data_IF_758869220731
#
_entry.id   IF_758869220731
#
_cell.length_a   1.000
_cell.length_b   1.000
_cell.length_c   1.000
_cell.angle_alpha   90.00
_cell.angle_beta   90.00
_cell.angle_gamma   90.00
#
_symmetry.space_group_name_H-M   'P 1'
#
loop_
_entity.id
_entity.type
_entity.pdbx_description
1 polymer ?
#
# COMPACT_ATOMS: atom_id res chain seq x y z
N UNK A 1 -5.10 27.02 6.27
CA UNK A 1 -5.08 28.24 5.87
C UNK A 1 -6.26 28.96 7.06
N UNK A 2 -5.48 30.09 7.72
CA UNK A 2 -6.51 30.60 9.01
C UNK A 2 -7.18 31.66 7.80
N UNK A 3 -8.77 31.78 8.44
CA UNK A 3 -9.77 32.40 7.09
C UNK A 3 -9.89 33.80 7.56
N UNK A 4 -9.37 34.01 8.46
CA UNK A 4 -9.45 35.50 9.35
C UNK A 4 -8.42 36.13 8.85
N UNK A 5 -7.14 36.14 8.35
CA UNK A 5 -5.92 36.16 8.35
C UNK A 5 -5.30 36.34 7.07
N UNK A 6 -5.64 35.13 6.61
CA UNK A 6 -5.14 34.63 4.91
C UNK A 6 -3.90 33.51 5.10
N UNK A 7 -3.33 33.90 6.16
CA UNK A 7 -1.87 33.07 6.56
C UNK A 7 -2.06 31.63 6.15
N UNK A 8 -0.78 30.82 5.84
CA UNK A 8 -0.51 29.36 5.84
C UNK A 8 0.17 29.03 6.23
N UNK A 9 0.18 27.65 6.72
CA UNK A 9 1.21 27.14 7.38
C UNK A 9 1.17 25.56 6.91
N UNK A 10 2.71 25.24 6.10
CA UNK A 10 2.79 23.90 5.89
C UNK A 10 2.67 22.68 6.93
N UNK A 11 2.22 21.57 7.11
CA UNK A 11 2.51 20.68 7.36
C UNK A 11 3.13 19.68 7.01
N UNK A 12 3.69 18.76 7.67
CA UNK A 12 4.39 17.67 6.90
C UNK A 12 5.62 17.63 6.35
N UNK A 13 6.70 19.00 6.06
CA UNK A 13 7.28 19.67 5.15
C UNK A 13 8.46 18.77 5.14
N UNK A 14 8.87 17.52 6.02
CA UNK A 14 9.95 16.39 5.88
C UNK A 14 9.50 15.51 5.59
N UNK A 15 7.86 15.11 5.37
CA UNK A 15 7.38 14.06 4.61
C UNK A 15 7.72 13.88 3.17
N UNK A 16 8.70 13.17 2.79
CA UNK A 16 9.11 13.25 1.03
C UNK A 16 7.79 11.83 0.51
N UNK A 17 6.53 12.33 0.72
CA UNK A 17 5.14 11.62 -0.37
C UNK A 17 4.25 12.72 -0.93
N UNK A 18 3.64 12.14 -1.76
CA UNK A 18 2.85 13.09 -2.42
C UNK A 18 1.55 12.51 -1.20
N UNK A 19 0.51 13.25 -0.94
CA UNK A 19 -1.04 13.25 -0.46
C UNK A 19 -1.64 12.49 -1.53
N UNK A 20 -2.84 11.82 -1.79
CA UNK A 20 -3.81 11.56 -2.50
C UNK A 20 -4.90 12.38 -2.17
N UNK A 21 -5.56 12.67 -1.46
CA UNK A 21 -6.65 13.10 -0.65
C UNK A 21 -6.47 13.17 0.73
N UNK A 22 -7.14 14.18 1.11
CA UNK A 22 -6.99 14.19 1.96
C UNK A 22 -8.55 14.56 3.00
N UNK A 23 -8.65 14.00 4.41
CA UNK A 23 -10.13 13.36 5.15
C UNK A 23 -9.79 13.96 6.51
N UNK A 24 -10.55 15.18 7.40
CA UNK A 24 -10.01 15.55 8.29
C UNK A 24 -11.02 14.93 9.60
N UNK A 25 -10.06 14.69 10.33
CA UNK A 25 -10.98 13.61 11.98
C UNK A 25 -12.04 15.08 12.04
N UNK A 26 -12.84 14.35 12.72
CA UNK A 26 -13.97 15.33 13.84
C UNK A 26 -14.10 16.52 14.64
N UNK A 27 -12.67 16.16 15.32
CA UNK A 27 -12.33 17.26 15.83
C UNK A 27 -11.45 18.03 15.52
N UNK A 28 -10.80 18.28 13.90
CA UNK A 28 -10.19 18.78 13.69
C UNK A 28 -8.49 18.56 13.36
N UNK A 29 -8.21 17.24 14.36
CA UNK A 29 -7.22 17.53 14.99
C UNK A 29 -6.22 16.68 14.32
N UNK A 30 -6.63 15.69 13.52
CA UNK A 30 -5.98 14.92 12.38
C UNK A 30 -6.24 15.19 10.69
N UNK A 31 -5.58 14.98 9.94
CA UNK A 31 -5.52 14.42 8.52
C UNK A 31 -5.13 13.37 8.06
N UNK A 32 -6.32 13.03 7.54
CA UNK A 32 -5.83 11.15 7.02
C UNK A 32 -5.96 11.44 5.40
N UNK A 33 -4.70 10.56 5.09
CA UNK A 33 -4.29 11.15 3.32
C UNK A 33 -3.72 9.04 3.40
N UNK A 34 -4.18 8.76 1.68
CA UNK A 34 -2.78 7.60 1.54
C UNK A 34 -1.72 8.52 1.18
N UNK A 35 -0.83 7.92 0.45
CA UNK A 35 0.30 8.35 -0.40
C UNK A 35 1.38 7.09 -0.62
N UNK A 36 1.97 6.96 -1.70
CA UNK A 36 2.57 6.28 -2.34
C UNK A 36 3.91 6.15 -1.58
N UNK A 37 3.99 4.59 -1.40
CA UNK A 37 5.59 4.65 -0.16
C UNK A 37 6.14 3.13 -0.50
N UNK A 38 7.32 3.57 -1.51
CA UNK A 38 8.40 2.05 -1.96
C UNK A 38 7.24 0.89 -2.65
N UNK A 39 6.45 1.67 -3.48
CA UNK A 39 5.40 0.47 -3.89
C UNK A 39 4.07 -0.13 -3.12
N UNK A 40 4.31 0.44 -2.28
CA UNK A 40 2.79 0.37 -1.41
C UNK A 40 1.93 1.60 -1.29
N UNK A 41 1.12 1.71 -1.00
CA UNK A 41 0.10 2.81 -1.03
C UNK A 41 -0.85 2.47 0.44
N UNK A 42 -0.09 2.67 1.61
CA UNK A 42 -0.88 2.88 3.22
C UNK A 42 -1.09 4.27 3.47
N UNK A 43 -1.92 4.17 4.63
CA UNK A 43 -2.65 4.85 5.10
C UNK A 43 -2.26 5.91 6.76
N UNK A 44 -2.23 6.99 5.95
CA UNK A 44 -1.56 7.90 7.10
C UNK A 44 -2.43 9.31 7.78
N UNK A 45 -2.00 8.80 9.33
CA UNK A 45 -2.77 10.80 9.94
C UNK A 45 -1.64 11.64 10.08
N UNK A 46 -1.75 12.16 9.57
CA UNK A 46 -1.02 13.74 10.08
C UNK A 46 -1.62 14.68 10.95
N UNK A 47 -0.88 14.73 12.12
CA UNK A 47 -0.94 15.91 12.71
C UNK A 47 -1.32 17.45 12.78
N UNK A 48 -2.57 17.96 12.93
CA UNK A 48 -2.78 19.45 12.46
C UNK A 48 -1.71 20.27 12.99
N UNK A 49 -1.76 19.56 14.93
CA UNK A 49 -0.86 20.85 15.63
C UNK A 49 0.71 20.90 15.39
N UNK A 50 1.08 19.40 15.23
CA UNK A 50 2.79 19.68 14.80
C UNK A 50 3.39 19.26 13.92
N UNK A 51 2.36 18.59 12.31
CA UNK A 51 2.68 17.80 11.22
C UNK A 51 3.43 16.60 11.40
N UNK A 52 3.52 15.70 12.93
CA UNK A 52 3.86 14.34 12.43
C UNK A 52 2.78 13.88 11.87
N UNK A 53 3.50 12.65 11.01
CA UNK A 53 3.11 11.56 10.48
C UNK A 53 3.16 9.82 11.02
N UNK A 54 1.91 9.72 10.90
CA UNK A 54 1.96 8.27 11.94
C UNK A 54 1.43 7.42 10.68
N UNK A 55 1.92 6.21 10.21
CA UNK A 55 1.25 5.31 9.03
C UNK A 55 0.23 4.24 10.11
N UNK A 56 -0.96 4.20 9.40
CA UNK A 56 -2.18 3.56 10.49
C UNK A 56 -2.11 2.20 9.97
N UNK A 57 -2.19 2.04 8.79
CA UNK A 57 -2.31 0.75 8.06
C UNK A 57 -0.90 1.05 7.26
N UNK A 58 0.04 0.06 6.92
CA UNK A 58 1.48 -0.01 6.66
C UNK A 58 1.51 -1.30 4.92
N UNK A 59 0.92 -2.14 5.14
CA UNK A 59 0.97 -3.38 4.05
C UNK A 59 0.10 -3.21 3.23
N UNK A 60 0.42 -3.29 1.89
CA UNK A 60 -0.19 -4.00 0.77
C UNK A 60 -0.37 -2.08 0.41
N UNK A 61 -1.97 -1.97 -0.21
CA UNK A 61 -2.83 -0.93 -1.09
C UNK A 61 -3.65 -0.69 -0.40
N UNK A 62 -4.25 0.57 0.53
CA UNK A 62 -5.41 0.82 0.67
C UNK A 62 -6.09 1.42 -0.44
N UNK A 63 -7.50 1.01 -0.75
CA UNK A 63 -8.09 1.44 -2.01
C UNK A 63 -8.93 2.41 -1.50
N UNK A 64 -9.71 2.36 -0.22
CA UNK A 64 -10.36 3.46 0.40
C UNK A 64 -10.27 3.44 1.92
N UNK A 65 -10.50 4.55 2.20
CA UNK A 65 -10.99 4.97 3.67
C UNK A 65 -12.09 5.67 4.00
N UNK A 66 -12.72 5.25 4.57
CA UNK A 66 -14.28 6.66 5.36
C UNK A 66 -13.64 6.31 6.98
N UNK A 67 -14.12 7.90 7.75
CA UNK A 67 -14.74 7.93 9.21
C UNK A 67 -15.65 8.04 9.52
N UNK A 68 -16.37 6.83 10.74
CA UNK A 68 -17.58 6.66 11.23
C UNK A 68 -17.23 6.93 12.49
N UNK A 69 -17.15 8.39 12.76
CA UNK A 69 -17.35 8.68 14.47
C UNK A 69 -15.79 8.59 15.01
N UNK A 70 -15.57 7.73 15.81
CA UNK A 70 -14.24 7.24 16.50
C UNK A 70 -13.55 6.10 15.75
N UNK A 71 -13.80 5.41 14.80
CA UNK A 71 -13.82 4.04 14.05
C UNK A 71 -13.24 4.58 12.33
N UNK A 72 -12.36 4.12 12.28
CA UNK A 72 -11.69 4.17 10.76
C UNK A 72 -11.92 3.33 9.73
N UNK A 73 -12.50 3.18 9.02
CA UNK A 73 -13.33 1.68 8.12
C UNK A 73 -12.08 1.67 6.33
N UNK A 74 -11.17 0.54 6.83
CA UNK A 74 -10.31 0.79 5.98
C UNK A 74 -10.68 -0.35 4.89
N UNK A 75 -10.63 0.02 3.38
CA UNK A 75 -10.47 -0.97 2.60
C UNK A 75 -8.97 -1.23 1.89
N UNK A 76 -8.14 -2.45 2.26
CA UNK A 76 -7.04 -2.77 1.51
C UNK A 76 -6.73 -3.65 0.67
N UNK A 77 -5.60 -3.92 0.09
CA UNK A 77 -5.66 -5.66 -0.37
C UNK A 77 -4.29 -5.65 -0.50
N UNK A 78 -3.72 -6.63 -1.28
CA UNK A 78 -2.31 -7.25 -1.81
C UNK A 78 -2.31 -8.06 -2.69
N UNK A 79 -0.68 -7.85 -3.41
CA UNK A 79 -0.59 -8.95 -4.37
C UNK A 79 -1.49 -10.89 -4.32
N UNK A 80 -1.35 -11.00 -2.81
CA UNK A 80 -2.32 -12.09 -2.64
C UNK A 80 -3.74 -12.10 -1.96
N UNK A 81 -4.56 -10.72 -1.73
CA UNK A 81 -5.50 -10.85 -1.83
C UNK A 81 -6.23 -9.50 -2.19
N UNK A 82 -7.50 -9.66 -2.85
CA UNK A 82 -8.47 -8.42 -3.02
C UNK A 82 -8.62 -7.66 -1.80
N UNK A 83 -9.76 -6.74 -2.33
CA UNK A 83 -10.07 -5.86 -1.21
C UNK A 83 -10.96 -6.59 0.31
N UNK A 84 -9.92 -6.21 0.97
CA UNK A 84 -10.38 -6.74 2.69
C UNK A 84 -11.04 -5.44 3.41
N UNK A 85 -12.16 -5.35 4.11
CA UNK A 85 -12.40 -4.13 4.66
C UNK A 85 -12.11 -4.07 6.45
N UNK A 86 -11.38 -3.68 7.04
CA UNK A 86 -10.78 -3.40 8.32
C UNK A 86 -11.29 -2.49 8.75
N UNK A 87 -11.44 -2.63 10.27
CA UNK A 87 -11.84 -1.11 11.13
C UNK A 87 -10.51 -1.23 12.41
N UNK A 88 -10.43 0.01 12.84
CA UNK A 88 -9.66 0.65 13.88
C UNK A 88 -10.03 1.63 14.14
N UNK A 89 -9.31 2.20 15.53
CA UNK A 89 -9.77 3.35 15.93
C UNK A 89 -9.50 4.56 15.42
N UNK A 90 -10.15 5.72 15.11
CA UNK A 90 -9.30 6.92 14.15
C UNK A 90 -7.88 7.46 14.67
N UNK A 91 -7.42 7.22 15.85
CA UNK A 91 -5.84 7.65 16.40
C UNK A 91 -5.10 6.33 15.54
N UNK A 92 -5.67 5.23 14.83
CA UNK A 92 -4.99 4.00 14.59
C UNK A 92 -4.09 3.05 15.80
N UNK A 93 -4.39 3.08 17.32
CA UNK A 93 -3.75 2.45 18.12
C UNK A 93 -4.86 1.23 18.59
N UNK A 94 -6.08 0.91 18.04
CA UNK A 94 -6.50 -0.03 18.48
C UNK A 94 -5.91 -1.15 16.69
N UNK A 95 -6.18 -2.37 17.41
CA UNK A 95 -5.56 -3.54 16.33
C UNK A 95 -6.91 -3.43 15.27
N UNK A 96 -5.92 -3.83 14.24
CA UNK A 96 -6.87 -3.99 12.91
C UNK A 96 -7.70 -4.85 12.56
N UNK A 97 -9.14 -4.94 12.72
CA UNK A 97 -10.13 -5.94 12.82
C UNK A 97 -10.52 -5.92 11.51
N UNK A 98 -10.46 -7.50 11.05
CA UNK A 98 -10.75 -7.31 9.25
C UNK A 98 -12.72 -7.29 10.16
N UNK A 99 -13.49 -7.05 8.95
CA UNK A 99 -14.88 -6.85 9.14
C UNK A 99 -15.57 -7.66 7.89
N UNK A 100 -14.92 -8.01 6.67
CA UNK A 100 -15.44 -8.82 6.05
C UNK A 100 -14.36 -9.86 6.03
N UNK A 101 -14.73 -11.17 5.32
CA UNK A 101 -13.99 -12.55 5.30
C UNK A 101 -13.06 -11.96 4.18
N UNK A 102 -11.67 -12.27 4.51
CA UNK A 102 -10.66 -11.97 3.83
C UNK A 102 -10.89 -13.21 2.11
N UNK A 103 -10.79 -12.55 0.97
CA UNK A 103 -10.92 -14.15 0.17
C UNK A 103 -10.13 -14.85 0.22
N UNK A 104 -9.83 -15.36 1.60
CA UNK A 104 -9.51 -16.40 1.80
C UNK A 104 -10.08 -17.99 1.81
N UNK A 105 -11.22 -17.93 2.21
CA UNK A 105 -12.27 -19.46 1.42
C UNK A 105 -12.44 -19.23 0.47
N UNK A 106 -12.52 -17.98 -0.17
CA UNK A 106 -12.70 -18.40 -2.09
C UNK A 106 -11.37 -18.74 -2.58
N UNK A 107 -10.34 -18.65 -1.71
CA UNK A 107 -9.21 -18.76 -3.03
C UNK A 107 -8.51 -19.72 -1.77
N UNK A 108 -8.71 -20.94 -1.01
CA UNK A 108 -8.29 -21.99 -0.25
C UNK A 108 -7.73 -22.64 -0.78
N UNK A 109 -7.92 -23.36 -2.17
CA UNK A 109 -7.40 -24.31 -3.18
C UNK A 109 -6.42 -23.76 -3.67
N UNK A 110 -5.94 -21.84 -4.02
CA UNK A 110 -5.37 -21.12 -4.48
C UNK A 110 -3.64 -21.17 -4.09
N UNK A 111 -2.97 -21.55 -4.74
CA UNK A 111 -1.79 -21.24 -4.74
C UNK A 111 -0.98 -20.25 -4.99
N UNK A 112 -0.77 -19.05 -4.20
CA UNK A 112 0.06 -17.83 -4.56
C UNK A 112 1.87 -17.83 -4.81
N UNK A 113 2.90 -17.45 -5.28
CA UNK A 113 3.62 -17.18 -5.04
C UNK A 113 4.20 -16.30 -3.98
N UNK A 114 4.99 -16.91 -3.48
CA UNK A 114 5.80 -15.77 -2.20
C UNK A 114 6.62 -14.12 -2.88
N UNK A 115 6.41 -13.26 -2.41
CA UNK A 115 6.99 -12.14 -2.88
C UNK A 115 7.82 -11.22 -1.76
N UNK A 116 9.04 -10.64 -2.13
CA UNK A 116 9.80 -9.68 -1.25
C UNK A 116 10.19 -8.61 -2.47
N UNK A 117 10.05 -7.56 -1.40
CA UNK A 117 10.73 -6.46 -1.83
C UNK A 117 12.49 -6.36 -1.87
N UNK A 118 12.92 -6.11 -2.75
CA UNK A 118 14.57 -6.02 -3.49
C UNK A 118 14.62 -4.51 -3.36
N UNK A 119 16.07 -4.18 -3.48
CA UNK A 119 16.74 -2.92 -3.97
C UNK A 119 17.86 -3.12 -4.71
N UNK A 120 18.13 -2.08 -5.78
CA UNK A 120 19.65 -2.32 -5.79
C UNK A 120 20.31 -1.04 -6.42
N UNK A 121 21.36 -0.48 -6.60
CA UNK A 121 21.95 0.97 -7.31
C UNK A 121 21.51 0.89 -8.60
N UNK A 122 20.96 1.86 -8.78
CA UNK A 122 20.24 2.49 -10.18
C UNK A 122 21.66 3.12 -10.55
N UNK A 123 20.93 4.07 -11.80
CA UNK A 123 21.70 5.64 -12.40
C UNK A 123 22.22 6.44 -11.77
N UNK A 124 23.23 6.51 -11.56
CA UNK A 124 24.07 7.96 -10.14
C UNK A 124 23.57 7.67 -8.92
N UNK A 125 23.85 5.85 -8.76
CA UNK A 125 24.26 4.96 -7.08
C UNK A 125 22.33 5.59 -5.98
N UNK A 126 21.61 5.92 -7.30
CA UNK A 126 20.37 6.33 -6.66
C UNK A 126 20.01 4.99 -6.09
N UNK A 127 18.87 4.49 -5.28
CA UNK A 127 18.70 3.37 -4.59
C UNK A 127 16.89 3.33 -5.58
N UNK A 128 17.50 2.11 -6.54
CA UNK A 128 15.82 1.17 -7.23
C UNK A 128 15.04 0.35 -5.98
N UNK A 129 13.67 0.20 -6.12
CA UNK A 129 13.34 -0.85 -5.48
C UNK A 129 12.69 -1.08 -6.55
N UNK A 130 11.86 -2.81 -6.28
CA UNK A 130 11.44 -3.58 -6.61
C UNK A 130 10.38 -4.93 -6.03
N UNK A 131 9.77 -5.80 -6.35
CA UNK A 131 9.64 -6.76 -6.22
C UNK A 131 10.31 -7.66 -6.77
N UNK A 132 10.34 -9.11 -5.92
CA UNK A 132 10.54 -10.57 -6.75
C UNK A 132 9.33 -11.61 -6.36
N UNK A 133 8.69 -12.19 -6.99
CA UNK A 133 7.59 -13.14 -7.13
C UNK A 133 8.33 -14.68 -7.22
N UNK A 134 8.10 -15.25 -6.58
CA UNK A 134 8.65 -16.50 -6.71
C UNK A 134 7.81 -17.82 -7.12
N UNK A 135 7.70 -18.33 -8.61
CA UNK A 135 6.72 -19.45 -9.00
C UNK A 135 6.05 -20.18 -7.77
N UNK A 136 5.01 -20.36 -8.08
CA UNK A 136 3.65 -20.85 -7.10
C UNK A 136 4.60 -22.39 -6.38
N UNK A 137 5.54 -22.96 -7.50
CA UNK A 137 5.82 -24.29 -6.92
C UNK A 137 7.43 -24.46 -6.84
N UNK A 138 7.95 -23.10 -5.76
CA UNK A 138 9.09 -22.49 -6.40
C UNK A 138 9.59 -23.82 -4.78
N UNK A 139 11.36 -24.13 -5.48
CA UNK A 139 12.55 -24.84 -5.17
C UNK A 139 13.68 -24.18 -5.56
N UNK A 140 14.04 -24.09 -4.05
CA UNK A 140 15.58 -23.75 -4.01
C UNK A 140 16.91 -24.32 -5.44
N UNK A 141 17.65 -23.88 -5.73
CA UNK A 141 18.61 -23.99 -6.32
C UNK A 141 18.04 -24.40 -7.61
N UNK A 142 16.94 -24.45 -8.07
CA UNK A 142 15.90 -24.59 -9.04
C UNK A 142 16.21 -22.73 -10.15
N UNK A 143 16.16 -23.21 -11.25
CA UNK A 143 16.42 -22.03 -12.40
C UNK A 143 14.97 -21.74 -13.04
N UNK A 144 14.50 -20.47 -12.94
CA UNK A 144 12.99 -20.34 -13.73
C UNK A 144 12.76 -19.65 -14.09
N UNK A 145 12.19 -19.35 -15.65
CA UNK A 145 12.15 -18.50 -16.70
C UNK A 145 11.49 -17.22 -15.98
N UNK A 146 11.72 -16.38 -16.15
CA UNK A 146 11.83 -14.95 -15.66
C UNK A 146 10.35 -13.79 -16.73
N UNK A 147 9.29 -13.57 -16.22
CA UNK A 147 8.47 -12.31 -16.39
C UNK A 147 9.07 -11.22 -15.62
N UNK A 148 9.46 -9.86 -16.61
CA UNK A 148 9.63 -9.09 -16.12
C UNK A 148 8.78 -7.94 -16.65
N UNK A 149 8.14 -7.33 -15.92
CA UNK A 149 7.31 -6.56 -15.60
C UNK A 149 7.21 -5.18 -15.58
N UNK A 150 7.24 -4.44 -16.35
CA UNK A 150 7.57 -2.63 -16.76
C UNK A 150 6.39 -2.35 -17.06
N UNK A 151 6.02 -1.23 -15.62
CA UNK A 151 4.61 -0.46 -15.84
C UNK A 151 4.76 0.69 -16.64
N UNK A 152 3.53 1.31 -17.62
CA UNK A 152 3.65 2.23 -18.13
C UNK A 152 3.70 3.95 -17.03
N UNK A 153 3.82 4.82 -17.98
CA UNK A 153 3.74 6.08 -17.64
C UNK A 153 4.12 7.24 -17.77
N UNK A 154 5.40 7.84 -17.18
CA UNK A 154 6.51 7.52 -16.51
C UNK A 154 6.41 7.26 -15.21
N UNK A 155 5.31 8.23 -14.94
CA UNK A 155 5.40 8.15 -12.99
C UNK A 155 4.70 6.69 -12.54
N UNK A 156 4.95 6.48 -11.84
CA UNK A 156 3.70 4.96 -11.33
C UNK A 156 4.69 3.78 -10.88
N UNK A 157 4.57 3.17 -10.70
CA UNK A 157 4.94 1.51 -10.07
C UNK A 157 4.16 0.40 -10.19
N UNK A 158 4.21 -0.76 -10.33
CA UNK A 158 3.66 -1.88 -9.71
C UNK A 158 3.99 -2.25 -8.24
N UNK A 159 3.02 -2.41 -7.75
CA UNK A 159 3.09 -2.42 -6.33
C UNK A 159 2.76 -3.55 -5.91
N UNK A 160 2.47 -3.40 -4.27
CA UNK A 160 1.59 -4.66 -3.45
C UNK A 160 0.39 -3.92 -3.30
N UNK A 161 -0.28 -4.64 -4.86
CA UNK A 161 -1.77 -4.54 -4.90
C UNK A 161 -2.24 -5.58 -5.49
N UNK A 162 -3.74 -5.15 -5.43
CA UNK A 162 -4.29 -6.39 -6.28
C UNK A 162 -4.97 -5.99 -7.56
N UNK A 163 -5.11 -6.69 -8.57
CA UNK A 163 -5.37 -6.30 -9.70
C UNK A 163 -5.95 -7.30 -10.49
N UNK A 164 -7.31 -7.24 -11.09
CA UNK A 164 -7.82 -8.00 -11.63
C UNK A 164 -7.39 -8.13 -13.47
N UNK A 165 -7.03 -7.57 -13.59
CA UNK A 165 -6.65 -7.40 -15.03
C UNK A 165 -4.78 -7.84 -15.40
N UNK A 166 -4.00 -7.24 -14.26
CA UNK A 166 -2.61 -7.37 -14.30
C UNK A 166 -1.90 -7.86 -13.05
N UNK A 167 -2.40 -9.35 -12.55
CA UNK A 167 -1.76 -9.82 -11.22
C UNK A 167 -0.51 -10.34 -11.84
N UNK A 168 0.14 -10.18 -10.72
CA UNK A 168 1.53 -10.57 -10.76
C UNK A 168 1.30 -12.24 -10.68
N UNK A 169 0.91 -12.51 -9.96
CA UNK A 169 0.29 -13.92 -9.31
C UNK A 169 -0.28 -14.59 -10.64
N UNK A 170 -0.84 -14.05 -11.55
CA UNK A 170 -1.00 -15.11 -12.91
C UNK A 170 -0.05 -15.84 -13.27
N UNK A 171 1.41 -15.08 -13.88
CA UNK A 171 2.64 -15.56 -13.91
C UNK A 171 3.68 -16.41 -13.22
N UNK A 172 3.38 -16.24 -11.90
CA UNK A 172 3.69 -16.84 -10.69
C UNK A 172 3.28 -18.61 -10.82
N UNK A 173 1.81 -18.48 -11.17
CA UNK A 173 0.95 -19.85 -10.94
C UNK A 173 1.28 -20.53 -12.69
N UNK A 174 1.88 -19.81 -13.85
CA UNK A 174 2.45 -20.50 -14.84
C UNK A 174 4.05 -21.10 -14.42
N UNK A 175 4.70 -20.42 -13.44
CA UNK A 175 6.42 -21.31 -13.19
C UNK A 175 7.24 -19.98 -13.05
N UNK A 176 6.52 -19.21 -13.23
CA UNK A 176 7.42 -17.99 -13.96
C UNK A 176 8.20 -17.36 -12.30
N UNK A 177 9.08 -17.28 -12.29
CA UNK A 177 9.54 -15.87 -11.26
C UNK A 177 9.47 -14.59 -12.09
N UNK A 178 8.99 -13.46 -11.21
CA UNK A 178 8.24 -12.46 -11.81
C UNK A 178 8.89 -11.01 -11.31
N UNK A 179 9.35 -10.42 -11.62
CA UNK A 179 10.31 -9.23 -11.34
C UNK A 179 9.61 -7.82 -11.52
N UNK A 180 9.29 -6.88 -11.18
CA UNK A 180 8.64 -6.33 -11.28
C UNK A 180 9.23 -4.80 -10.66
#
# INVERSE_FOLDING_TARGET
MDLATGKTRELASKWDASADGITLSADGKSIYTTAQELGRHPLFAVSVDNGEVTSIFKDGSVSAFELAGDTLVVSANSMNSGDVIYATSADGKAPLRAITPSAGEMLKDVRFGDYEQFRFPGWNNETVHGYVLKPWNYEEGKKYPVAFLIHGGPQGSFGDGWSYRWNPQTYAGQGYAVVM
#
